data_IF_429263978884
#
_entry.id   IF_429263978884
#
_cell.length_a   1.000
_cell.length_b   1.000
_cell.length_c   1.000
_cell.angle_alpha   90.00
_cell.angle_beta   90.00
_cell.angle_gamma   90.00
#
_symmetry.space_group_name_H-M   'P 1'
#
loop_
_entity.id
_entity.type
_entity.pdbx_description
1 polymer ?
#
# COMPACT_ATOMS: atom_id res chain seq x y z
N UNK A 1 42.59 -36.50 -4.19
CA UNK A 1 42.15 -34.91 -4.52
C UNK A 1 40.76 -35.07 -3.60
N UNK A 2 41.24 -34.34 -2.33
CA UNK A 2 40.16 -34.15 -1.93
C UNK A 2 38.65 -32.66 -2.42
N UNK A 3 38.14 -32.71 -2.48
CA UNK A 3 37.01 -32.15 -3.13
C UNK A 3 35.58 -31.37 -1.99
N UNK A 4 36.84 -30.98 -0.16
CA UNK A 4 36.00 -30.80 0.54
C UNK A 4 36.42 -29.26 1.13
N UNK A 5 36.80 -28.09 0.43
CA UNK A 5 37.20 -27.17 0.63
C UNK A 5 36.25 -26.10 -0.32
N UNK A 6 35.48 -25.44 -0.12
CA UNK A 6 34.83 -24.13 -0.54
C UNK A 6 33.31 -23.76 -0.96
N UNK A 7 32.66 -23.97 0.93
CA UNK A 7 31.59 -23.58 1.24
C UNK A 7 31.72 -22.88 2.89
N UNK A 8 32.71 -22.57 3.64
CA UNK A 8 32.33 -21.73 4.97
C UNK A 8 31.09 -20.18 4.80
N UNK A 9 31.41 -19.81 3.71
CA UNK A 9 31.04 -18.23 3.35
C UNK A 9 29.16 -17.93 3.82
N UNK A 10 28.36 -19.17 3.31
CA UNK A 10 27.25 -18.98 3.16
C UNK A 10 26.36 -19.72 4.70
N UNK A 11 27.56 -20.35 5.10
CA UNK A 11 26.63 -20.50 6.49
C UNK A 11 27.10 -19.56 7.56
N UNK A 12 28.34 -18.98 7.41
CA UNK A 12 28.50 -17.82 8.41
C UNK A 12 27.51 -16.77 8.11
N UNK A 13 27.23 -16.51 6.66
CA UNK A 13 26.86 -15.59 6.41
C UNK A 13 25.04 -15.48 6.30
N UNK A 14 24.95 -16.81 6.41
CA UNK A 14 23.39 -17.37 7.03
C UNK A 14 23.24 -17.53 8.96
N UNK A 15 24.21 -17.64 9.37
CA UNK A 15 24.46 -17.49 10.77
C UNK A 15 24.59 -16.04 11.21
N UNK A 16 25.43 -14.98 10.94
CA UNK A 16 24.78 -13.45 10.38
C UNK A 16 23.84 -13.07 10.67
N UNK A 17 22.85 -13.30 9.54
CA UNK A 17 21.44 -12.93 8.86
C UNK A 17 20.61 -13.38 10.08
N UNK A 18 21.01 -14.75 10.74
CA UNK A 18 19.52 -15.02 11.64
C UNK A 18 19.72 -14.12 12.92
N UNK A 19 20.71 -13.41 12.72
CA UNK A 19 20.48 -12.05 13.83
C UNK A 19 19.68 -11.10 13.00
N UNK A 20 18.62 -10.81 12.13
CA UNK A 20 18.13 -9.81 11.29
C UNK A 20 16.75 -10.39 10.39
N UNK A 21 16.34 -10.52 11.54
CA UNK A 21 14.71 -11.01 10.45
C UNK A 21 14.08 -9.63 9.73
N UNK A 22 13.92 -8.27 10.11
CA UNK A 22 13.78 -8.04 8.48
C UNK A 22 14.46 -7.29 7.40
N UNK A 23 15.98 -7.65 7.28
CA UNK A 23 16.64 -7.86 6.81
C UNK A 23 17.01 -9.27 5.79
N UNK A 24 16.56 -9.88 6.28
CA UNK A 24 15.90 -11.23 5.48
C UNK A 24 15.18 -11.21 4.36
N UNK A 25 13.85 -10.56 5.02
CA UNK A 25 12.49 -10.05 3.88
C UNK A 25 13.30 -9.03 2.39
N UNK A 26 14.15 -7.69 3.31
CA UNK A 26 15.26 -6.99 1.98
C UNK A 26 16.01 -8.19 1.27
N UNK A 27 16.78 -9.18 1.85
CA UNK A 27 17.91 -9.52 0.96
C UNK A 27 16.60 -10.67 0.11
N UNK A 28 15.48 -11.14 0.05
CA UNK A 28 14.76 -12.06 -0.46
C UNK A 28 14.13 -11.44 -1.50
N UNK A 29 14.01 -9.75 -1.53
CA UNK A 29 13.58 -8.91 -2.50
C UNK A 29 14.68 -8.60 -3.86
N UNK A 30 15.87 -8.00 -2.96
CA UNK A 30 17.09 -8.20 -3.50
C UNK A 30 17.83 -9.29 -4.50
N UNK A 31 17.45 -10.26 -3.88
CA UNK A 31 17.98 -12.23 -4.43
C UNK A 31 17.01 -12.83 -4.95
N UNK A 32 15.97 -12.35 -5.83
CA UNK A 32 14.66 -13.30 -6.51
C UNK A 32 15.25 -14.64 -6.67
N UNK A 33 16.57 -14.70 -7.39
CA UNK A 33 16.82 -16.24 -8.01
C UNK A 33 17.69 -17.13 -6.44
N UNK A 34 17.40 -16.32 -5.37
CA UNK A 34 17.54 -17.27 -4.11
C UNK A 34 16.02 -17.60 -3.61
N UNK A 35 15.11 -17.60 -4.20
CA UNK A 35 13.89 -18.43 -3.88
C UNK A 35 14.31 -19.61 -4.78
N UNK A 36 14.24 -20.98 -4.12
CA UNK A 36 14.59 -21.80 -5.00
C UNK A 36 13.70 -22.08 -5.99
N UNK A 37 14.18 -21.62 -6.88
CA UNK A 37 13.91 -21.56 -8.45
C UNK A 37 14.19 -23.12 -8.79
N UNK A 38 13.08 -24.17 -8.44
CA UNK A 38 12.62 -25.50 -9.10
C UNK A 38 12.80 -25.15 -10.15
N UNK A 39 14.13 -24.92 -11.19
CA UNK A 39 14.09 -24.83 -12.85
C UNK A 39 13.87 -26.47 -12.93
N UNK A 40 13.20 -27.12 -12.37
CA UNK A 40 12.87 -28.63 -12.95
C UNK A 40 11.85 -28.32 -13.98
N UNK A 41 12.18 -28.61 -15.30
CA UNK A 41 11.43 -28.55 -16.42
C UNK A 41 10.18 -29.08 -16.06
N UNK A 42 9.44 -28.87 -15.68
CA UNK A 42 7.94 -29.54 -15.67
C UNK A 42 7.86 -29.43 -17.17
N UNK A 43 7.52 -30.04 -18.06
CA UNK A 43 7.38 -30.61 -19.35
C UNK A 43 5.66 -29.32 -19.18
N UNK A 44 5.56 -28.51 -20.32
CA UNK A 44 4.82 -27.89 -20.76
C UNK A 44 2.82 -28.18 -21.01
N UNK A 45 2.84 -28.13 -19.54
CA UNK A 45 0.85 -28.29 -18.94
C UNK A 45 0.35 -27.67 -19.53
N UNK A 46 -0.09 -27.56 -20.48
CA UNK A 46 -1.34 -26.87 -21.41
C UNK A 46 -2.11 -26.34 -20.34
N UNK A 47 -1.99 -24.70 -20.95
CA UNK A 47 -3.13 -23.78 -19.72
C UNK A 47 -4.27 -24.98 -19.52
N UNK A 48 -5.33 -25.25 -18.33
CA UNK A 48 -6.63 -25.49 -18.16
C UNK A 48 -7.73 -24.46 -19.22
N UNK A 49 -8.31 -24.94 -20.38
CA UNK A 49 -9.74 -24.25 -20.95
C UNK A 49 -10.17 -24.12 -19.87
N UNK A 50 -10.24 -22.81 -19.43
CA UNK A 50 -11.93 -22.68 -18.54
C UNK A 50 -12.62 -22.55 -19.22
N UNK A 51 -13.70 -24.00 -19.01
CA UNK A 51 -14.86 -24.51 -19.04
C UNK A 51 -15.78 -23.94 -18.56
N UNK A 52 -16.45 -22.43 -18.44
CA UNK A 52 -17.91 -22.01 -18.32
C UNK A 52 -17.86 -20.68 -17.15
N UNK A 53 -18.49 -19.80 -17.54
CA UNK A 53 -18.91 -18.15 -16.95
C UNK A 53 -17.79 -17.58 -16.62
N UNK A 54 -17.44 -16.27 -17.88
CA UNK A 54 -17.86 -15.10 -17.60
C UNK A 54 -16.60 -13.89 -16.85
N UNK A 55 -15.94 -14.94 -15.85
CA UNK A 55 -14.64 -14.55 -14.80
C UNK A 55 -13.34 -13.90 -16.34
N UNK A 56 -12.98 -13.21 -15.83
CA UNK A 56 -11.84 -12.25 -16.48
C UNK A 56 -10.72 -13.35 -16.63
N UNK A 57 -10.22 -13.78 -17.48
CA UNK A 57 -9.02 -14.85 -17.38
C UNK A 57 -8.44 -14.14 -16.35
N UNK A 58 -7.61 -14.66 -15.24
CA UNK A 58 -6.28 -14.21 -14.81
C UNK A 58 -5.57 -14.74 -15.76
N UNK A 59 -4.37 -13.99 -16.10
CA UNK A 59 -2.90 -14.04 -17.03
C UNK A 59 -2.20 -15.26 -16.83
N UNK A 60 -1.82 -15.50 -17.79
CA UNK A 60 -0.63 -16.94 -17.40
C UNK A 60 -0.25 -16.99 -16.42
N UNK A 61 0.80 -15.87 -16.49
CA UNK A 61 2.13 -15.02 -15.25
C UNK A 61 1.16 -15.11 -14.16
N UNK A 62 0.05 -14.78 -13.55
CA UNK A 62 -0.65 -14.63 -12.81
C UNK A 62 -0.92 -16.30 -12.05
N UNK A 63 -1.22 -16.92 -12.53
CA UNK A 63 -1.65 -18.15 -12.41
C UNK A 63 -0.20 -19.52 -11.92
N UNK A 64 0.67 -18.49 -12.59
CA UNK A 64 1.77 -19.51 -12.36
C UNK A 64 2.45 -19.17 -11.52
N UNK A 65 2.35 -17.60 -10.87
CA UNK A 65 2.92 -16.99 -9.59
C UNK A 65 1.93 -17.23 -8.64
N UNK A 66 0.40 -17.81 -8.48
CA UNK A 66 -0.69 -18.43 -7.54
C UNK A 66 -0.04 -20.07 -7.52
N UNK A 67 -0.16 -20.65 -9.03
CA UNK A 67 0.60 -22.01 -8.44
C UNK A 67 1.99 -22.05 -7.51
N UNK A 68 2.65 -21.46 -8.01
CA UNK A 68 4.39 -21.37 -7.09
C UNK A 68 4.16 -20.98 -5.49
N UNK A 69 3.23 -20.33 -5.48
CA UNK A 69 3.07 -19.83 -4.21
C UNK A 69 2.37 -20.81 -3.26
N UNK A 70 1.59 -21.36 -3.82
CA UNK A 70 1.03 -22.35 -3.66
C UNK A 70 1.54 -23.58 -2.89
N UNK A 71 2.38 -24.04 -4.15
CA UNK A 71 3.70 -25.44 -4.11
C UNK A 71 4.39 -24.60 -2.72
N UNK A 72 5.18 -23.60 -2.63
CA UNK A 72 6.35 -23.09 -2.10
C UNK A 72 5.55 -22.75 -0.14
N UNK A 73 4.41 -23.00 -0.23
CA UNK A 73 3.43 -22.68 1.00
C UNK A 73 3.23 -24.54 1.40
N UNK A 74 2.72 -25.24 0.77
CA UNK A 74 2.77 -26.82 0.97
C UNK A 74 4.04 -27.63 1.30
N UNK A 75 5.37 -27.05 0.79
CA UNK A 75 6.42 -27.76 1.49
C UNK A 75 6.76 -26.76 2.46
N UNK A 76 6.74 -25.62 2.90
CA UNK A 76 6.54 -25.10 4.08
C UNK A 76 7.64 -24.02 4.40
N UNK A 77 7.88 -23.66 2.42
CA UNK A 77 8.91 -22.47 2.73
C UNK A 77 8.72 -21.02 3.01
N UNK A 78 6.85 -21.42 2.68
CA UNK A 78 6.05 -19.77 3.16
C UNK A 78 5.59 -19.93 3.89
N UNK A 79 5.37 -18.94 4.62
CA UNK A 79 4.04 -18.84 5.38
C UNK A 79 3.13 -17.86 5.32
N UNK A 80 1.51 -17.47 5.62
CA UNK A 80 0.81 -16.67 5.10
C UNK A 80 0.91 -15.90 6.24
N UNK A 81 1.15 -14.06 6.40
CA UNK A 81 1.37 -13.18 7.20
C UNK A 81 0.15 -12.10 6.69
N UNK A 82 0.19 -11.07 7.63
CA UNK A 82 -0.94 -10.02 7.64
C UNK A 82 -0.16 -8.82 8.02
N UNK A 83 -0.13 -7.39 7.21
CA UNK A 83 0.37 -6.72 7.42
C UNK A 83 -0.98 -5.65 8.15
N UNK A 84 -0.44 -4.98 8.33
CA UNK A 84 -1.55 -4.14 8.69
C UNK A 84 -2.06 -3.19 8.39
N UNK A 85 -1.14 -2.06 7.48
CA UNK A 85 -1.16 -1.47 6.26
C UNK A 85 -1.10 -1.59 5.20
N UNK A 86 -0.71 -2.80 4.72
CA UNK A 86 -0.38 -3.04 3.72
C UNK A 86 -0.97 -3.98 3.12
N UNK A 87 -2.27 -4.27 1.96
CA UNK A 87 -2.88 -5.44 1.55
C UNK A 87 -1.61 -6.27 0.92
N UNK A 88 -1.53 -7.85 0.47
CA UNK A 88 -0.90 -8.88 -0.31
C UNK A 88 -0.83 -8.28 -1.55
N UNK A 89 -1.99 -7.95 -2.19
CA UNK A 89 -2.47 -7.35 -3.29
C UNK A 89 -2.62 -5.88 -3.74
N UNK A 90 -2.11 -5.32 -2.61
CA UNK A 90 -2.46 -3.97 -2.63
C UNK A 90 -1.83 -3.22 -4.41
N UNK A 91 -2.66 -2.36 -5.27
CA UNK A 91 -1.92 -1.61 -5.92
C UNK A 91 -1.00 -0.85 -6.04
N UNK A 92 -0.35 0.09 -7.07
CA UNK A 92 0.63 0.72 -6.73
C UNK A 92 -0.30 2.14 -6.47
N UNK A 93 0.20 2.84 -5.69
CA UNK A 93 -0.05 3.76 -5.21
C UNK A 93 0.02 5.48 -6.05
N UNK A 94 -1.49 5.70 -6.30
CA UNK A 94 -1.42 7.04 -6.97
C UNK A 94 -1.03 8.03 -7.22
N UNK A 95 -0.87 8.34 -5.84
CA UNK A 95 -0.66 9.31 -4.96
C UNK A 95 1.04 9.95 -5.17
N UNK A 96 1.75 8.98 -5.38
CA UNK A 96 3.33 8.81 -5.23
C UNK A 96 4.00 8.48 -6.80
N UNK A 97 4.66 10.03 -6.53
CA UNK A 97 5.79 10.69 -7.59
C UNK A 97 6.93 9.74 -7.68
N UNK A 98 7.64 9.53 -8.77
CA UNK A 98 8.70 8.95 -8.89
C UNK A 98 10.20 9.84 -7.79
N UNK A 99 10.04 10.77 -7.42
CA UNK A 99 10.84 11.56 -6.61
C UNK A 99 10.75 10.76 -5.28
N UNK A 100 9.38 10.92 -5.01
CA UNK A 100 8.89 10.43 -3.48
C UNK A 100 9.12 8.46 -3.65
N UNK A 101 8.69 8.19 -4.30
CA UNK A 101 9.28 6.74 -4.20
C UNK A 101 10.87 6.21 -4.05
N UNK A 102 11.63 7.50 -4.69
CA UNK A 102 13.43 7.09 -4.25
C UNK A 102 13.61 7.70 -3.12
N UNK A 103 12.51 8.62 -2.22
CA UNK A 103 12.85 8.86 -0.74
C UNK A 103 12.43 7.96 0.40
N UNK A 104 10.94 7.29 -0.40
CA UNK A 104 10.67 6.11 0.12
C UNK A 104 11.71 5.02 0.60
N UNK A 105 12.77 4.72 -0.79
CA UNK A 105 13.67 3.64 -0.56
C UNK A 105 15.06 3.98 0.26
N UNK A 106 15.25 5.98 -0.06
CA UNK A 106 16.24 5.87 0.64
C UNK A 106 15.84 5.97 2.22
N UNK A 107 14.72 6.22 2.69
CA UNK A 107 14.16 6.00 3.59
C UNK A 107 14.49 4.22 4.34
N UNK A 108 13.76 3.39 3.39
CA UNK A 108 14.13 1.74 3.62
C UNK A 108 15.32 1.79 3.54
N UNK A 109 16.37 2.14 3.28
CA UNK A 109 17.89 1.83 2.80
C UNK A 109 18.69 1.93 4.72
N UNK A 110 18.13 3.62 5.16
CA UNK A 110 18.47 3.94 5.94
C UNK A 110 18.32 3.18 7.42
N UNK A 111 17.26 2.62 7.28
CA UNK A 111 16.36 1.90 8.33
C UNK A 111 17.32 0.56 8.85
N UNK A 112 17.91 0.08 7.42
CA UNK A 112 18.81 -0.84 7.63
C UNK A 112 20.01 -0.70 8.22
N UNK A 113 20.20 0.23 7.59
CA UNK A 113 22.01 0.56 8.07
C UNK A 113 21.62 1.16 9.48
N UNK A 114 20.50 1.61 10.25
CA UNK A 114 20.46 2.02 11.68
C UNK A 114 20.07 0.55 11.84
N UNK A 115 19.59 -0.61 11.61
CA UNK A 115 18.89 -1.85 12.55
C UNK A 115 20.45 -2.75 12.34
N UNK A 116 20.94 -2.37 11.48
CA UNK A 116 22.28 -3.20 11.55
C UNK A 116 23.53 -2.65 12.50
N UNK A 117 23.45 -1.39 13.11
CA UNK A 117 24.20 -0.56 14.20
C UNK A 117 23.52 -0.80 15.29
N UNK A 118 22.23 -0.84 15.58
CA UNK A 118 21.58 -1.38 16.77
C UNK A 118 21.72 -3.13 17.45
N UNK A 119 22.13 -3.69 16.13
CA UNK A 119 22.91 -4.92 16.29
C UNK A 119 23.84 -5.35 16.57
N UNK A 120 25.25 -4.31 15.78
CA UNK A 120 26.40 -4.42 16.38
C UNK A 120 26.42 -3.63 17.97
N UNK A 121 25.87 -2.68 18.12
CA UNK A 121 25.93 -2.05 19.68
C UNK A 121 25.32 -3.17 20.56
N UNK A 122 24.50 -3.31 20.54
CA UNK A 122 23.67 -4.14 21.75
C UNK A 122 23.93 -5.79 21.44
N UNK A 123 24.31 -6.00 20.87
CA UNK A 123 25.11 -7.67 20.12
C UNK A 123 23.93 -8.70 20.81
N UNK A 124 23.28 -9.29 21.36
CA UNK A 124 22.11 -9.57 22.08
C UNK A 124 20.76 -9.29 21.40
N UNK A 125 20.09 -10.12 20.51
CA UNK A 125 19.07 -10.29 19.73
C UNK A 125 18.08 -9.46 20.12
N UNK A 126 17.87 -9.71 20.95
CA UNK A 126 16.48 -9.25 22.11
C UNK A 126 16.42 -8.25 22.50
N UNK A 127 17.69 -7.69 23.15
CA UNK A 127 18.32 -6.15 23.24
C UNK A 127 18.07 -5.57 22.25
N UNK A 128 18.92 -5.45 21.19
CA UNK A 128 18.95 -4.89 19.59
C UNK A 128 17.66 -4.89 18.86
N UNK A 129 16.83 -5.32 19.14
CA UNK A 129 15.58 -5.47 18.74
C UNK A 129 14.65 -4.35 19.09
N UNK A 130 14.61 -4.55 20.65
CA UNK A 130 13.98 -4.23 21.64
C UNK A 130 14.34 -2.08 21.30
N UNK A 131 16.04 -2.18 21.83
CA UNK A 131 16.17 -0.68 21.27
C UNK A 131 16.11 -0.65 20.12
N UNK A 132 15.86 -0.73 18.80
CA UNK A 132 15.86 -0.97 17.44
C UNK A 132 13.92 -0.10 17.59
N UNK A 133 12.99 -1.38 18.10
CA UNK A 133 11.87 -1.37 18.52
C UNK A 133 11.05 0.53 18.88
N UNK A 134 12.21 0.86 19.89
CA UNK A 134 11.66 2.05 20.68
C UNK A 134 12.46 2.61 19.23
N UNK A 135 13.94 3.06 18.99
CA UNK A 135 13.38 3.84 18.26
C UNK A 135 12.62 3.85 17.04
N UNK A 136 11.93 2.83 16.48
CA UNK A 136 11.14 3.04 15.33
C UNK A 136 9.98 3.93 15.90
N UNK A 137 9.39 3.85 17.14
CA UNK A 137 8.26 4.79 18.14
C UNK A 137 8.50 6.05 17.71
N UNK A 138 10.09 6.27 18.40
CA UNK A 138 10.31 7.46 18.68
C UNK A 138 10.55 8.33 17.30
N UNK A 139 10.86 7.55 16.07
CA UNK A 139 10.92 8.40 14.59
C UNK A 139 9.48 8.06 14.41
N UNK A 140 8.56 7.54 14.92
CA UNK A 140 6.92 7.60 14.28
C UNK A 140 6.50 8.83 14.86
N UNK A 141 6.55 9.13 15.66
CA UNK A 141 6.58 10.36 16.97
C UNK A 141 6.66 11.43 16.48
N UNK A 142 7.64 11.46 16.01
CA UNK A 142 8.66 12.69 15.36
C UNK A 142 7.74 13.14 13.85
N UNK A 143 7.94 11.97 13.14
CA UNK A 143 7.39 12.16 12.03
C UNK A 143 5.93 12.85 12.34
N UNK A 144 5.19 12.46 12.93
CA UNK A 144 3.47 12.83 13.33
C UNK A 144 3.62 14.33 14.16
N UNK A 145 4.66 14.87 14.37
CA UNK A 145 5.04 15.91 14.95
C UNK A 145 5.13 16.75 13.99
N UNK A 146 5.72 16.87 12.92
CA UNK A 146 6.18 17.56 11.88
C UNK A 146 4.96 17.50 11.10
N UNK A 147 4.33 16.42 11.24
CA UNK A 147 2.98 16.24 10.11
C UNK A 147 1.71 17.35 10.71
N UNK A 148 2.17 17.49 12.24
CA UNK A 148 1.45 18.15 12.95
C UNK A 148 1.58 19.81 12.67
N UNK A 149 2.77 19.90 12.79
CA UNK A 149 3.38 21.24 12.95
C UNK A 149 2.99 21.78 11.31
N UNK A 150 3.24 20.47 9.82
CA UNK A 150 2.75 20.87 8.47
C UNK A 150 1.22 21.77 8.84
N UNK A 151 0.30 20.75 8.99
CA UNK A 151 -1.35 20.79 8.89
C UNK A 151 -1.85 22.61 10.03
N UNK A 152 -1.53 23.15 11.17
CA UNK A 152 -1.16 23.86 11.75
C UNK A 152 -0.71 25.06 10.63
N UNK A 153 -0.33 24.94 10.15
CA UNK A 153 0.17 25.96 9.32
C UNK A 153 0.29 26.51 7.76
N UNK A 154 -0.76 25.61 7.82
CA UNK A 154 -1.55 25.17 6.19
C UNK A 154 -3.07 25.10 6.74
N UNK A 155 -3.87 26.57 5.89
CA UNK A 155 -5.02 27.17 5.95
C UNK A 155 -6.25 26.87 4.52
N UNK A 156 -5.66 26.47 3.43
CA UNK A 156 -6.30 26.51 2.27
C UNK A 156 -5.97 25.09 1.90
N UNK A 157 -7.03 24.21 1.82
CA UNK A 157 -7.00 22.74 1.11
C UNK A 157 -6.30 22.86 -0.37
N UNK A 158 -5.23 22.65 -0.70
CA UNK A 158 -5.14 22.00 -1.95
C UNK A 158 -4.45 20.62 -2.28
N UNK A 159 -4.05 20.37 -3.53
CA UNK A 159 -3.88 18.65 -3.97
C UNK A 159 -2.01 18.68 -3.97
N UNK A 160 -1.45 20.24 -3.84
CA UNK A 160 -0.14 19.91 -3.58
C UNK A 160 -0.09 19.40 -2.16
N UNK A 161 -0.77 20.29 -1.22
CA UNK A 161 -1.10 20.04 0.52
C UNK A 161 -1.61 18.52 0.35
N UNK A 162 -2.18 18.15 0.04
CA UNK A 162 -2.62 16.73 0.01
C UNK A 162 -1.56 15.75 0.22
N UNK A 163 -0.50 15.58 -1.24
CA UNK A 163 0.21 15.04 -1.59
C UNK A 163 1.65 14.68 -0.80
N UNK A 164 2.01 16.78 -0.31
CA UNK A 164 2.84 16.33 0.99
C UNK A 164 2.43 15.75 1.86
N UNK A 165 1.22 15.76 2.50
CA UNK A 165 0.73 15.40 3.67
C UNK A 165 0.72 13.74 3.63
N UNK A 166 0.69 13.26 2.15
CA UNK A 166 0.55 12.05 1.57
C UNK A 166 1.91 11.30 2.31
N UNK A 167 3.09 12.68 1.99
CA UNK A 167 4.71 11.93 2.30
C UNK A 167 4.53 11.67 3.79
N UNK A 168 4.14 12.23 4.31
CA UNK A 168 3.91 11.96 6.24
C UNK A 168 3.31 10.36 6.56
N UNK A 169 2.69 10.31 5.71
CA UNK A 169 1.89 8.92 6.03
C UNK A 169 2.09 7.86 5.55
N UNK A 170 3.46 8.02 4.55
CA UNK A 170 3.86 7.14 3.80
C UNK A 170 5.05 6.55 4.38
N UNK A 171 6.13 8.00 5.09
CA UNK A 171 6.77 7.92 6.17
C UNK A 171 6.31 6.86 7.07
N UNK A 172 5.62 7.64 8.42
CA UNK A 172 4.76 7.00 9.25
C UNK A 172 4.93 5.17 8.87
N UNK A 173 3.85 4.82 7.85
CA UNK A 173 3.35 3.89 7.18
C UNK A 173 4.77 2.73 6.90
N UNK A 174 5.82 3.26 6.42
CA UNK A 174 7.02 2.39 6.53
C UNK A 174 7.54 1.90 7.59
N UNK A 175 7.91 3.04 8.86
CA UNK A 175 8.22 2.46 10.38
C UNK A 175 7.62 1.78 10.68
N UNK A 176 6.12 1.94 10.68
CA UNK A 176 5.33 0.61 11.29
C UNK A 176 5.11 -0.48 10.59
N UNK A 177 5.88 -0.28 9.17
CA UNK A 177 5.70 -1.62 8.32
C UNK A 177 7.08 -2.27 8.78
N UNK A 178 8.15 -1.76 9.10
CA UNK A 178 9.73 -2.48 9.73
C UNK A 178 9.17 -2.50 11.07
N UNK A 179 8.21 -1.89 12.11
CA UNK A 179 8.54 -2.97 13.19
C UNK A 179 7.88 -4.22 12.97
N UNK A 180 6.73 -4.41 12.48
CA UNK A 180 5.65 -5.61 12.00
C UNK A 180 6.61 -6.46 11.21
N UNK A 181 7.57 -6.43 10.37
CA UNK A 181 9.04 -7.07 9.73
C UNK A 181 9.33 -7.96 11.02
N UNK A 182 9.91 -7.07 12.04
CA UNK A 182 10.16 -7.26 13.66
C UNK A 182 9.95 -8.16 14.21
N UNK A 183 8.36 -8.43 14.03
CA UNK A 183 7.75 -9.63 14.29
C UNK A 183 7.13 -10.79 13.55
N UNK A 184 7.75 -10.78 11.96
CA UNK A 184 7.34 -12.14 11.34
C UNK A 184 8.58 -13.11 11.73
N UNK A 185 8.15 -14.41 11.86
CA UNK A 185 8.46 -15.70 11.19
C UNK A 185 9.40 -15.48 10.43
N UNK A 186 10.65 -16.51 10.25
CA UNK A 186 11.47 -16.23 8.49
C UNK A 186 10.64 -16.35 7.22
N UNK A 187 9.34 -17.59 7.66
CA UNK A 187 9.02 -17.97 6.41
C UNK A 187 7.54 -17.19 5.59
N UNK A 188 7.17 -16.08 7.12
CA UNK A 188 6.81 -14.92 6.65
C UNK A 188 6.92 -13.53 5.62
N UNK A 189 8.41 -13.55 6.46
CA UNK A 189 9.31 -12.64 5.71
C UNK A 189 9.55 -13.22 4.46
N UNK A 190 10.10 -14.51 4.44
CA UNK A 190 9.87 -15.13 2.70
C UNK A 190 8.36 -14.35 1.94
N UNK A 191 7.97 -14.48 2.67
CA UNK A 191 6.17 -14.53 1.43
C UNK A 191 6.28 -12.58 1.36
N UNK A 192 6.55 -12.18 2.19
CA UNK A 192 6.81 -10.53 2.20
C UNK A 192 7.15 -10.41 1.03
N UNK A 193 8.23 -11.04 0.72
CA UNK A 193 9.56 -10.73 -0.15
C UNK A 193 8.84 -10.46 -1.54
N UNK A 194 8.11 -11.66 -1.53
CA UNK A 194 7.96 -12.69 -2.56
C UNK A 194 6.92 -11.99 -3.33
N UNK A 195 5.85 -11.67 -2.39
CA UNK A 195 4.58 -10.73 -2.88
C UNK A 195 4.75 -9.48 -2.99
N UNK A 196 6.37 -9.26 -2.97
CA UNK A 196 6.52 -7.49 -2.93
C UNK A 196 5.88 -6.59 -1.92
N UNK A 197 5.33 -7.36 -0.82
CA UNK A 197 4.23 -6.23 -0.14
C UNK A 197 5.24 -5.01 0.85
N UNK A 198 5.62 -4.30 -0.44
CA UNK A 198 6.63 -3.30 0.90
C UNK A 198 6.19 -1.64 0.35
N UNK A 199 5.50 -1.21 1.45
CA UNK A 199 5.80 0.28 1.29
C UNK A 199 6.48 0.88 0.15
N UNK A 200 7.50 1.23 0.71
CA UNK A 200 8.93 1.84 0.20
C UNK A 200 9.31 1.48 -1.07
N UNK A 201 8.40 0.23 -1.83
CA UNK A 201 8.36 0.02 -3.45
C UNK A 201 7.13 0.34 -3.78
N UNK A 202 5.83 1.48 -3.42
CA UNK A 202 5.40 2.23 -3.83
C UNK A 202 3.94 1.37 -3.75
N UNK A 203 3.35 0.71 -2.80
CA UNK A 203 2.48 -0.25 -2.50
C UNK A 203 1.13 0.63 -1.77
N UNK A 204 0.28 0.75 -2.12
CA UNK A 204 -0.54 2.01 -1.28
C UNK A 204 -1.34 1.54 0.26
N UNK A 205 -1.15 2.46 0.76
CA UNK A 205 -1.50 2.41 2.24
C UNK A 205 -3.27 2.42 2.38
N UNK A 206 -3.28 1.19 3.66
CA UNK A 206 -5.09 1.20 3.54
C UNK A 206 -5.42 2.34 4.47
N UNK A 207 -6.22 2.83 4.53
CA UNK A 207 -6.91 4.59 4.85
C UNK A 207 -6.89 4.08 5.85
N UNK A 208 -8.29 2.67 5.96
CA UNK A 208 -8.92 1.99 7.38
C UNK A 208 -8.16 1.81 8.61
N UNK A 209 -7.44 0.99 7.78
CA UNK A 209 -6.03 0.55 8.98
C UNK A 209 -5.24 1.53 9.65
N UNK A 210 -4.89 2.55 8.94
CA UNK A 210 -3.96 3.63 8.92
C UNK A 210 -4.58 4.64 9.91
N UNK A 211 -5.83 4.63 9.97
CA UNK A 211 -6.75 5.29 10.85
C UNK A 211 -7.26 4.92 12.37
N UNK A 212 -7.17 3.10 11.94
CA UNK A 212 -7.54 2.34 13.17
C UNK A 212 -5.86 2.70 14.63
N UNK A 213 -4.99 2.45 13.97
CA UNK A 213 -3.92 2.33 13.99
C UNK A 213 -3.28 3.33 15.10
N UNK A 214 -3.18 4.71 13.73
CA UNK A 214 -2.69 5.73 14.21
C UNK A 214 -4.06 7.38 15.09
N UNK A 215 -5.35 6.61 14.57
CA UNK A 215 -6.18 7.80 14.99
C UNK A 215 -6.46 8.75 13.91
N UNK A 216 -5.93 8.99 13.00
CA UNK A 216 -5.73 9.98 11.72
C UNK A 216 -5.57 9.57 10.58
N UNK A 217 -6.01 10.04 9.51
CA UNK A 217 -5.84 9.83 8.20
C UNK A 217 -5.85 11.17 7.28
N UNK A 218 -6.88 12.41 7.85
CA UNK A 218 -6.73 13.41 7.18
C UNK A 218 -5.58 15.08 7.77
N UNK A 219 -5.15 15.66 7.63
CA UNK A 219 -4.99 17.18 8.55
C UNK A 219 -6.14 17.19 9.39
N UNK A 220 -7.25 17.26 9.28
CA UNK A 220 -8.21 17.71 10.12
C UNK A 220 -8.32 16.60 11.60
N UNK A 221 -8.49 15.08 10.83
CA UNK A 221 -8.41 14.58 11.54
C UNK A 221 -7.37 13.83 13.07
N UNK A 222 -6.02 14.60 12.32
CA UNK A 222 -4.64 14.89 13.36
C UNK A 222 -4.89 15.97 13.87
N UNK A 223 -5.34 16.87 13.32
CA UNK A 223 -5.19 18.53 14.45
C UNK A 223 -6.30 17.93 15.46
N UNK A 224 -7.48 17.50 15.19
CA UNK A 224 -8.43 16.81 16.17
C UNK A 224 -7.79 15.77 17.28
N UNK A 225 -6.98 14.91 17.12
CA UNK A 225 -6.03 14.01 17.74
C UNK A 225 -5.48 14.61 18.72
N UNK A 226 -5.21 16.01 18.62
CA UNK A 226 -3.87 16.86 19.45
C UNK A 226 -5.19 17.63 20.12
N UNK A 227 -6.03 18.03 19.79
CA UNK A 227 -6.86 19.02 20.53
C UNK A 227 -7.19 20.09 19.87
N UNK A 228 -6.54 20.44 18.96
CA UNK A 228 -6.57 21.37 18.20
C UNK A 228 -8.02 21.88 17.00
N UNK A 229 -9.24 22.31 17.61
CA UNK A 229 -10.53 22.34 16.95
C UNK A 229 -9.75 23.65 15.79
N UNK A 230 -10.14 22.78 14.66
CA UNK A 230 -10.38 23.50 13.09
C UNK A 230 -11.63 24.76 13.65
N UNK A 231 -11.63 25.48 13.90
CA UNK A 231 -13.09 26.84 13.44
C UNK A 231 -13.34 26.44 12.29
N UNK A 232 -14.16 25.98 11.72
CA UNK A 232 -14.75 26.18 10.30
C UNK A 232 -14.98 27.89 10.22
N UNK A 233 -14.77 28.38 9.84
CA UNK A 233 -14.79 29.69 9.96
C UNK A 233 -16.02 30.45 8.63
N UNK A 234 -17.32 29.35 8.48
CA UNK A 234 -18.26 29.45 7.83
C UNK A 234 -19.72 29.96 7.75
N UNK A 235 -19.18 30.24 9.17
CA UNK A 235 -20.71 31.07 9.82
C UNK A 235 -20.54 32.21 9.00
N UNK A 236 -20.32 32.78 7.89
CA UNK A 236 -21.40 33.44 7.01
C UNK A 236 -22.54 33.79 7.56
N UNK A 237 -23.04 34.82 8.07
CA UNK A 237 -24.33 34.92 8.54
C UNK A 237 -25.08 35.22 7.20
N UNK A 238 -26.16 34.30 6.82
CA UNK A 238 -27.58 34.08 6.07
C UNK A 238 -28.40 34.73 7.01
N UNK A 239 -28.28 36.15 7.27
CA UNK A 239 -29.82 36.86 8.07
C UNK A 239 -29.89 37.09 6.35
N UNK A 240 -31.29 36.25 6.04
CA UNK A 240 -32.08 36.17 4.76
C UNK A 240 -33.96 35.42 5.22
N UNK A 241 -34.24 36.04 6.06
CA UNK A 241 -35.60 36.00 6.20
C UNK A 241 -36.46 35.74 4.29
N UNK A 242 -37.56 34.46 4.69
CA UNK A 242 -38.14 34.48 3.32
C UNK A 242 -38.94 33.61 3.53
N UNK A 243 -40.18 33.63 4.36
CA UNK A 243 -41.52 32.91 4.31
C UNK A 243 -42.05 32.14 2.94
N UNK A 244 -42.39 31.00 3.25
CA UNK A 244 -43.75 30.63 2.49
C UNK A 244 -44.08 29.36 1.42
N UNK A 245 -45.35 29.12 1.51
CA UNK A 245 -46.03 28.06 0.52
C UNK A 245 -45.04 26.95 -0.44
N UNK A 246 -44.88 25.85 -0.21
CA UNK A 246 -45.98 24.77 -0.58
C UNK A 246 -46.72 24.63 -1.84
N UNK A 247 -46.25 24.20 -2.50
CA UNK A 247 -47.02 23.23 -3.48
C UNK A 247 -46.08 21.88 -4.07
N UNK A 248 -46.76 20.95 -4.25
CA UNK A 248 -46.88 19.95 -5.27
C UNK A 248 -46.77 19.65 -6.63
N UNK A 249 -46.38 19.52 -7.58
CA UNK A 249 -46.90 19.40 -9.17
C UNK A 249 -45.91 17.91 -9.34
N UNK A 250 -46.21 17.00 -9.56
CA UNK A 250 -46.92 16.37 -11.14
C UNK A 250 -45.66 16.17 -12.16
N UNK A 251 -44.68 15.05 -12.24
CA UNK A 251 -44.60 14.01 -12.84
C UNK A 251 -45.53 14.47 -14.49
N UNK A 252 -44.71 14.21 -15.12
CA UNK A 252 -45.02 13.88 -16.77
C UNK A 252 -43.60 13.43 -17.50
N UNK A 253 -44.15 12.01 -18.22
CA UNK A 253 -43.35 11.18 -19.00
C UNK A 253 -43.72 12.15 -20.31
N UNK A 254 -42.58 11.97 -21.57
CA UNK A 254 -42.93 12.25 -22.29
C UNK A 254 -41.76 11.31 -23.13
N UNK A 255 -42.42 10.53 -23.87
CA UNK A 255 -41.83 9.44 -24.53
C UNK A 255 -41.95 10.37 -26.13
N UNK A 256 -40.23 10.64 -26.63
CA UNK A 256 -40.47 10.46 -28.45
C UNK A 256 -39.36 9.90 -28.60
N UNK A 257 -40.10 8.97 -29.42
CA UNK A 257 -39.34 8.26 -30.28
C UNK A 257 -38.88 9.08 -31.41
N UNK A 258 -37.86 8.84 -32.57
CA UNK A 258 -37.15 9.44 -33.15
C UNK A 258 -36.39 8.56 -34.29
N UNK A 259 -36.86 7.81 -35.01
CA UNK A 259 -35.81 6.87 -35.55
C UNK A 259 -35.56 7.93 -37.60
N UNK A 260 -34.22 7.58 -37.60
CA UNK A 260 -33.76 8.04 -39.16
C UNK A 260 -32.60 7.60 -39.09
N UNK A 261 -32.22 6.43 -40.05
CA UNK A 261 -30.84 6.24 -40.64
C UNK A 261 -30.30 7.24 -41.38
N UNK A 262 -29.05 7.54 -41.67
CA UNK A 262 -28.25 7.91 -42.43
C UNK A 262 -27.05 7.53 -42.55
N UNK A 263 -26.31 6.97 -43.64
CA UNK A 263 -24.99 6.49 -44.40
C UNK A 263 -23.96 7.59 -44.41
N UNK A 264 -22.33 7.26 -43.38
CA UNK A 264 -21.44 7.68 -44.33
C UNK A 264 -20.57 8.77 -44.33
N UNK A 265 -19.62 9.32 -44.10
CA UNK A 265 -18.69 9.40 -44.90
C UNK A 265 -17.18 9.74 -43.43
N UNK A 266 -16.40 9.93 -44.42
CA UNK A 266 -14.54 9.74 -43.44
C UNK A 266 -14.46 11.77 -43.09
N UNK A 267 -13.42 10.98 -42.28
CA UNK A 267 -12.02 12.22 -42.03
C UNK A 267 -12.44 13.58 -40.97
N UNK A 268 -10.97 13.14 -40.64
CA UNK A 268 -10.20 14.65 -39.48
C UNK A 268 -10.46 14.64 -38.31
N UNK A 269 -10.30 14.84 -37.28
CA UNK A 269 -9.51 15.13 -36.26
C UNK A 269 -10.28 16.91 -36.03
N UNK A 270 -10.66 16.47 -34.73
CA UNK A 270 -10.34 17.94 -33.83
C UNK A 270 -10.87 17.53 -32.39
N UNK A 271 -9.70 17.49 -31.44
CA UNK A 271 -9.59 17.54 -29.89
C UNK A 271 -10.84 18.33 -29.53
N UNK A 272 -11.81 17.55 -28.18
CA UNK A 272 -12.88 17.57 -27.78
C UNK A 272 -12.83 16.86 -26.10
N UNK A 273 -11.36 17.26 -25.59
CA UNK A 273 -11.62 16.75 -24.30
C UNK A 273 -12.26 17.11 -23.41
N UNK A 274 -13.66 16.30 -23.17
CA UNK A 274 -14.94 16.30 -21.97
C UNK A 274 -14.20 16.50 -20.71
N UNK A 275 -14.57 17.55 -20.09
CA UNK A 275 -14.15 18.20 -18.93
C UNK A 275 -15.31 17.03 -18.08
N UNK A 276 -15.61 15.73 -17.86
CA UNK A 276 -16.94 14.93 -17.31
C UNK A 276 -15.79 13.75 -16.62
N UNK A 277 -15.00 13.84 -16.66
CA UNK A 277 -13.83 12.96 -15.66
C UNK A 277 -13.47 12.92 -14.58
N UNK A 278 -13.90 13.88 -13.96
CA UNK A 278 -13.02 14.86 -12.70
C UNK A 278 -13.81 14.99 -11.55
N UNK A 279 -14.46 13.98 -10.71
CA UNK A 279 -15.38 14.12 -9.76
C UNK A 279 -15.52 12.63 -9.10
N UNK A 280 -14.79 11.87 -9.67
CA UNK A 280 -14.69 10.45 -9.13
C UNK A 280 -13.69 10.48 -7.76
N UNK A 281 -13.48 11.59 -7.09
CA UNK A 281 -11.97 11.43 -6.16
C UNK A 281 -13.08 12.33 -4.96
N UNK A 282 -13.75 13.48 -5.12
CA UNK A 282 -14.44 14.11 -3.89
C UNK A 282 -15.31 13.37 -3.31
N UNK A 283 -16.38 12.38 -3.77
CA UNK A 283 -16.78 11.10 -2.81
C UNK A 283 -15.75 10.26 -2.27
N UNK A 284 -16.19 10.20 -0.44
CA UNK A 284 -15.69 9.06 -0.24
C UNK A 284 -16.18 7.55 -0.48
N UNK A 285 -15.95 7.45 -1.70
CA UNK A 285 -15.87 5.67 -2.50
C UNK A 285 -15.10 5.29 -1.24
N UNK A 286 -15.50 4.70 -0.39
CA UNK A 286 -15.19 3.18 1.02
C UNK A 286 -14.76 2.46 0.42
N UNK A 287 -14.00 1.81 0.15
CA UNK A 287 -13.45 0.57 -0.81
C UNK A 287 -13.71 -0.61 0.48
N UNK A 288 -15.50 -0.55 -0.03
CA UNK A 288 -16.17 -0.84 1.20
C UNK A 288 -15.98 -2.57 0.94
N UNK A 289 -15.31 -3.49 0.68
CA UNK A 289 -15.67 -4.37 0.11
C UNK A 289 -15.41 -5.30 2.06
N UNK A 290 -16.61 -5.55 2.55
CA UNK A 290 -17.07 -5.95 3.84
C UNK A 290 -16.48 -7.29 3.94
N UNK A 291 -16.13 -7.86 4.88
CA UNK A 291 -15.04 -9.47 5.24
C UNK A 291 -15.99 -10.46 5.29
N UNK A 292 -17.67 -10.16 5.20
CA UNK A 292 -18.35 -11.27 4.97
C UNK A 292 -18.49 -11.38 3.33
N UNK A 293 -18.24 -10.77 2.44
CA UNK A 293 -18.27 -10.72 1.02
C UNK A 293 -17.12 -12.03 0.53
N UNK A 294 -16.03 -12.10 1.32
CA UNK A 294 -15.03 -12.99 0.98
C UNK A 294 -15.11 -14.50 1.83
N UNK A 295 -16.14 -14.61 2.87
CA UNK A 295 -16.54 -16.05 3.11
C UNK A 295 -17.83 -16.69 2.22
N UNK A 296 -18.95 -15.93 1.32
CA UNK A 296 -19.65 -16.59 0.66
C UNK A 296 -19.38 -16.98 -0.15
#
# INVERSE_FOLDING_TARGET
MNISETFPTCQALLAQIRSEEPQLARFYLSSPDKVPASREKQASKKAPRSKGRARRKAGRAEQDARSERERLERIGFIRDYNLTLVRREAGPDVMVTSARSAQDLQLWDQLRDVHLQFSTTYGEHRAAHQAYFDYLKERMSNVELHALAFAQNKSARSRALDRAFHGYRREIGILHQEMELLTLDTRQLRAVAMDDAFLARGRRLKQRSFRAVLGWWSMSDLLHKHGISVTSSEDTASDGDGSDAGARFAVTCADADGDDAREGSDAETRQGASDTDLDLFASGAEDDWSADELLA
#
